data_IF_683541464633
#
_entry.id   IF_683541464633
#
_cell.length_a   1.000
_cell.length_b   1.000
_cell.length_c   1.000
_cell.angle_alpha   90.00
_cell.angle_beta   90.00
_cell.angle_gamma   90.00
#
_symmetry.space_group_name_H-M   'P 1'
#
loop_
_entity.id
_entity.type
_entity.pdbx_description
1 polymer ?
#
# COMPACT_ATOMS: atom_id res chain seq x y z
N UNK A 1 -10.58 -14.40 -16.72
CA UNK A 1 -9.42 -14.03 -16.46
C UNK A 1 -9.20 -12.94 -15.45
N UNK A 2 -8.77 -12.86 -14.21
CA UNK A 2 -9.15 -11.53 -13.09
C UNK A 2 -8.26 -10.24 -13.47
N UNK A 3 -9.47 -9.73 -13.60
CA UNK A 3 -8.77 -8.10 -13.73
C UNK A 3 -7.72 -7.53 -12.89
N UNK A 4 -7.88 -8.32 -11.43
CA UNK A 4 -6.23 -7.82 -10.64
C UNK A 4 -5.33 -8.02 -10.84
N UNK A 5 -4.97 -8.95 -11.83
CA UNK A 5 -3.59 -9.60 -11.98
C UNK A 5 -3.73 -9.52 -13.44
N UNK A 6 -2.83 -8.29 -13.77
CA UNK A 6 -2.33 -7.97 -15.73
C UNK A 6 -1.16 -8.87 -16.27
N UNK A 7 -0.84 -9.10 -16.88
CA UNK A 7 0.36 -10.06 -17.61
C UNK A 7 0.64 -8.51 -18.63
N UNK A 8 0.00 -7.31 -18.73
CA UNK A 8 0.72 -6.16 -19.24
C UNK A 8 0.70 -4.98 -18.50
N UNK A 9 1.94 -4.66 -17.98
CA UNK A 9 2.69 -2.90 -17.77
C UNK A 9 1.83 -1.82 -18.38
N UNK A 10 0.86 -1.92 -18.76
CA UNK A 10 0.94 -0.58 -19.86
C UNK A 10 0.22 0.70 -19.15
N UNK A 11 -0.37 1.12 -20.06
CA UNK A 11 -1.12 3.08 -19.41
C UNK A 11 -2.37 2.13 -19.14
N UNK A 12 -2.90 1.51 -18.79
CA UNK A 12 -3.87 1.09 -18.09
C UNK A 12 -3.47 0.44 -16.65
N UNK A 13 -2.27 0.09 -16.32
CA UNK A 13 -1.55 -0.81 -15.20
C UNK A 13 -1.75 0.84 -14.56
N UNK A 14 -0.95 1.99 -14.73
CA UNK A 14 -0.52 3.02 -14.16
C UNK A 14 -1.43 3.81 -13.68
N UNK A 15 -2.56 3.82 -14.55
CA UNK A 15 -4.02 4.54 -14.17
C UNK A 15 -4.79 3.70 -13.14
N UNK A 16 -5.02 2.29 -13.11
CA UNK A 16 -5.37 1.51 -12.31
C UNK A 16 -4.83 1.32 -11.27
N UNK A 17 -3.59 1.91 -11.02
CA UNK A 17 -2.69 2.04 -9.56
C UNK A 17 -2.54 3.22 -9.04
N UNK A 18 -2.70 4.24 -10.02
CA UNK A 18 -3.34 5.77 -9.23
C UNK A 18 -4.11 5.78 -8.38
N UNK A 19 -5.55 4.82 -9.50
CA UNK A 19 -6.73 4.97 -8.77
C UNK A 19 -6.50 4.52 -7.39
N UNK A 20 -6.12 3.41 -7.49
CA UNK A 20 -5.79 2.51 -6.20
C UNK A 20 -5.19 2.83 -5.02
N UNK A 21 -4.11 4.38 -5.10
CA UNK A 21 -3.23 5.37 -4.67
C UNK A 21 -3.62 6.25 -3.87
N UNK A 22 -4.98 6.58 -5.22
CA UNK A 22 -5.84 7.94 -4.46
C UNK A 22 -7.12 7.39 -3.33
N UNK A 23 -7.08 6.20 -3.75
CA UNK A 23 -8.20 5.34 -2.73
C UNK A 23 -7.62 5.33 -1.11
N UNK A 24 -6.20 4.73 -1.25
CA UNK A 24 -5.39 4.38 0.00
C UNK A 24 -4.59 5.47 0.41
N UNK A 25 -4.97 6.91 0.01
CA UNK A 25 -4.30 8.15 0.42
C UNK A 25 -6.01 8.72 1.39
N UNK A 26 -7.18 8.06 0.45
CA UNK A 26 -8.17 8.86 1.26
C UNK A 26 -8.59 8.41 2.44
N UNK A 27 -8.45 6.51 2.31
CA UNK A 27 -8.65 6.16 3.71
C UNK A 27 -8.07 6.28 4.78
N UNK A 28 -6.52 6.14 4.30
CA UNK A 28 -5.30 6.55 5.20
C UNK A 28 -5.27 8.12 6.12
N UNK A 29 -5.64 8.76 5.05
CA UNK A 29 -5.58 10.42 5.92
C UNK A 29 -7.07 10.46 6.63
N UNK A 30 -8.01 9.71 5.83
CA UNK A 30 -9.71 10.58 7.02
C UNK A 30 -9.04 9.29 8.32
N UNK A 31 -8.59 8.11 8.62
CA UNK A 31 -8.06 7.57 9.74
C UNK A 31 -7.31 8.18 10.23
N UNK A 32 -6.15 9.26 9.91
CA UNK A 32 -5.53 10.30 10.75
C UNK A 32 -5.98 10.62 10.76
N UNK A 33 -7.39 11.54 10.38
CA UNK A 33 -7.44 13.08 10.73
C UNK A 33 -8.34 12.57 12.15
N UNK A 34 -9.34 11.33 11.90
CA UNK A 34 -9.96 10.74 13.27
C UNK A 34 -9.39 10.41 14.36
N UNK A 35 -7.45 9.86 14.43
CA UNK A 35 -6.70 9.31 15.20
C UNK A 35 -6.44 10.88 15.98
N UNK A 36 -5.92 11.99 14.78
CA UNK A 36 -5.45 12.74 15.70
C UNK A 36 -6.35 13.68 16.36
N UNK A 37 -7.34 13.67 16.01
CA UNK A 37 -8.60 14.13 16.27
C UNK A 37 -9.10 13.57 18.04
N UNK A 38 -9.10 12.56 18.35
CA UNK A 38 -8.98 11.33 19.07
C UNK A 38 -7.99 11.64 20.26
N UNK A 39 -7.01 10.96 20.04
CA UNK A 39 -5.81 10.33 20.39
C UNK A 39 -4.69 10.95 19.69
N UNK A 40 -4.24 11.97 20.55
CA UNK A 40 -2.45 12.03 20.18
C UNK A 40 -1.69 11.52 20.78
N UNK A 41 -0.74 10.42 20.21
CA UNK A 41 0.10 9.43 20.76
C UNK A 41 1.59 9.70 19.95
N UNK A 42 2.53 9.49 20.75
CA UNK A 42 3.85 9.50 19.79
C UNK A 42 3.60 8.46 18.80
N UNK A 43 3.45 7.35 18.62
CA UNK A 43 3.20 6.51 17.17
C UNK A 43 1.84 7.05 16.42
N UNK A 44 1.37 8.01 16.60
CA UNK A 44 0.84 8.54 15.72
C UNK A 44 1.53 8.93 14.56
N UNK A 45 2.73 9.58 14.10
CA UNK A 45 3.79 9.84 13.57
C UNK A 45 3.60 8.67 12.56
N UNK A 46 3.64 7.55 13.10
CA UNK A 46 3.59 6.14 11.78
C UNK A 46 2.50 5.82 11.27
N UNK A 47 1.65 6.20 11.29
CA UNK A 47 -0.17 6.95 11.13
C UNK A 47 -0.02 7.53 9.81
N UNK A 48 1.35 8.36 9.45
CA UNK A 48 1.33 9.61 8.68
C UNK A 48 2.47 8.47 7.87
N UNK A 49 2.90 7.71 7.55
CA UNK A 49 3.94 7.09 6.91
C UNK A 49 3.36 6.39 5.57
N UNK A 50 1.79 5.58 5.48
CA UNK A 50 0.93 5.75 4.39
C UNK A 50 0.75 6.76 3.86
N UNK A 51 0.04 7.74 4.44
CA UNK A 51 -0.13 8.90 3.77
C UNK A 51 1.31 9.85 2.94
N UNK A 52 2.20 9.65 3.27
CA UNK A 52 3.30 10.54 2.95
C UNK A 52 3.75 9.33 1.66
N UNK A 53 3.62 7.82 1.88
CA UNK A 53 4.68 7.06 0.61
C UNK A 53 3.04 7.39 -0.17
N UNK A 54 1.70 7.68 0.21
CA UNK A 54 1.01 7.50 -1.25
C UNK A 54 0.99 8.73 -2.02
N UNK A 55 1.49 9.92 -1.51
CA UNK A 55 1.79 11.11 -1.99
C UNK A 55 2.84 10.90 -2.79
N UNK A 56 4.30 11.10 -2.17
CA UNK A 56 5.26 10.65 -2.44
C UNK A 56 5.25 9.75 -4.15
N UNK A 57 4.58 8.96 -4.08
CA UNK A 57 4.27 7.52 -5.33
C UNK A 57 3.30 8.47 -6.66
N UNK A 58 2.46 9.32 -5.74
CA UNK A 58 1.61 9.97 -6.99
C UNK A 58 1.94 10.81 -7.83
N UNK A 59 2.98 11.60 -6.85
CA UNK A 59 4.02 12.56 -7.49
C UNK A 59 5.12 12.21 -8.66
N UNK A 60 5.45 10.80 -7.98
CA UNK A 60 6.48 10.38 -8.50
C UNK A 60 5.92 9.96 -10.30
N UNK A 61 4.63 9.14 -10.26
CA UNK A 61 4.09 8.90 -11.62
C UNK A 61 3.32 9.81 -11.91
N UNK A 62 2.90 10.91 -11.46
CA UNK A 62 2.83 12.58 -11.77
C UNK A 62 4.09 12.92 -12.83
N UNK A 63 5.28 12.31 -12.63
CA UNK A 63 6.69 13.05 -13.12
C UNK A 63 6.91 12.21 -13.90
N UNK A 64 6.09 10.47 -14.52
CA UNK A 64 6.94 9.96 -15.26
C UNK A 64 8.01 9.24 -14.77
N UNK A 65 8.41 9.09 -13.30
CA UNK A 65 9.52 8.72 -13.00
C UNK A 65 8.21 7.06 -11.51
N UNK A 66 9.03 6.26 -11.60
CA UNK A 66 8.95 5.42 -11.06
C UNK A 66 9.81 5.11 -10.37
N UNK A 67 9.41 4.63 -8.89
CA UNK A 67 10.68 4.39 -8.10
C UNK A 67 10.57 2.86 -8.14
N UNK A 68 12.05 2.35 -7.56
CA UNK A 68 12.46 1.03 -7.98
C UNK A 68 11.41 -0.08 -7.77
N UNK A 69 11.15 -1.38 -8.04
CA UNK A 69 10.27 -2.35 -7.62
C UNK A 69 10.11 -2.59 -6.04
N UNK A 70 11.90 -2.90 -5.68
CA UNK A 70 11.87 -3.11 -4.53
C UNK A 70 11.34 -2.02 -3.78
N UNK A 71 11.36 -0.72 -3.71
CA UNK A 71 11.12 0.28 -2.78
C UNK A 71 9.74 -0.01 -2.88
N UNK A 72 9.00 -0.11 -3.57
CA UNK A 72 7.24 -0.11 -3.97
C UNK A 72 6.95 -1.57 -2.98
N UNK A 73 7.77 -2.39 -3.20
CA UNK A 73 7.49 -3.53 -2.65
C UNK A 73 7.69 -3.38 -0.68
N UNK A 74 8.49 -2.79 -0.34
CA UNK A 74 8.97 -2.42 0.94
C UNK A 74 8.43 -1.85 1.95
N UNK A 75 7.33 -0.43 0.76
CA UNK A 75 7.01 0.52 1.73
C UNK A 75 5.29 0.35 1.57
N UNK A 76 5.20 -0.55 0.97
CA UNK A 76 3.91 -0.84 0.96
C UNK A 76 3.57 -2.41 1.80
N UNK A 77 4.75 -2.51 1.80
CA UNK A 77 4.94 -3.93 3.38
C UNK A 77 4.51 -3.25 4.20
N UNK A 78 5.48 -1.92 4.57
CA UNK A 78 5.42 -1.43 6.10
C UNK A 78 3.94 -0.90 6.00
N UNK A 79 3.47 -0.69 5.44
CA UNK A 79 2.19 0.18 5.60
C UNK A 79 1.41 -0.91 5.60
N UNK A 80 0.72 -1.45 5.29
CA UNK A 80 -0.23 -2.86 5.36
C UNK A 80 -0.01 -3.28 7.08
N UNK A 81 1.56 -4.08 7.30
CA UNK A 81 2.01 -4.64 8.26
C UNK A 81 1.24 -3.63 9.36
N UNK A 82 2.09 -1.93 9.12
CA UNK A 82 1.44 -1.09 10.33
C UNK A 82 0.38 -1.17 10.79
N UNK A 83 -0.78 -1.46 9.99
CA UNK A 83 -2.06 -1.32 10.23
C UNK A 83 -2.65 -2.49 10.68
N UNK A 84 -2.50 -3.50 10.04
CA UNK A 84 -2.60 -4.71 10.56
C UNK A 84 -2.57 -5.33 11.97
N UNK A 85 -1.35 -4.44 12.18
CA UNK A 85 -1.17 -4.59 13.90
C UNK A 85 -1.94 -3.65 14.38
N UNK A 86 -2.17 -2.71 14.21
CA UNK A 86 -3.05 -1.61 14.99
C UNK A 86 -4.64 -1.52 14.67
N UNK A 87 -5.29 -2.46 13.73
CA UNK A 87 -6.60 -2.61 13.36
C UNK A 87 -7.11 -3.02 14.81
N UNK A 88 -6.83 -4.62 14.93
CA UNK A 88 -7.44 -4.73 16.05
C UNK A 88 -7.33 -4.16 17.49
N UNK A 89 -6.20 -3.89 17.74
CA UNK A 89 -6.24 -2.62 18.98
C UNK A 89 -7.13 -2.01 18.96
N UNK A 90 -7.16 -0.76 17.93
CA UNK A 90 -8.11 0.24 17.83
C UNK A 90 -9.75 -0.26 18.15
N UNK A 91 -9.88 -1.37 16.80
CA UNK A 91 -11.40 -1.95 17.15
C UNK A 91 -11.98 -2.49 18.92
N UNK A 92 -10.44 -2.93 19.56
CA UNK A 92 -10.68 -3.31 20.87
C UNK A 92 -10.92 -2.09 21.56
N UNK A 93 -10.18 -1.27 21.01
CA UNK A 93 -10.42 0.08 22.21
C UNK A 93 -11.67 0.85 22.05
N UNK A 94 -12.73 0.81 20.86
CA UNK A 94 -13.60 1.24 20.04
C UNK A 94 -14.44 0.75 21.40
N UNK A 95 -14.54 -0.88 21.18
CA UNK A 95 -15.22 -1.30 21.54
C UNK A 95 -15.37 -1.03 23.61
N UNK A 96 -14.66 -0.95 23.93
CA UNK A 96 -13.98 -1.10 25.42
C UNK A 96 -14.51 0.49 25.31
N UNK A 97 -14.05 1.25 25.09
CA UNK A 97 -14.95 2.98 25.17
C UNK A 97 -16.24 3.01 24.53
N UNK A 98 -16.87 2.24 23.96
CA UNK A 98 -18.30 2.45 23.48
C UNK A 98 -18.27 3.48 22.14
N UNK A 99 -17.26 3.33 21.83
CA UNK A 99 -16.82 4.80 20.56
C UNK A 99 -17.71 4.00 19.24
N UNK A 100 -18.23 4.74 18.96
CA UNK A 100 -18.80 4.80 17.20
C UNK A 100 -18.07 5.12 16.50
N UNK A 101 -17.04 6.10 16.75
CA UNK A 101 -16.37 7.14 16.08
C UNK A 101 -14.48 5.91 15.44
N UNK A 102 -14.15 5.61 16.83
CA UNK A 102 -13.04 4.69 16.93
C UNK A 102 -13.33 3.49 15.83
N UNK A 103 -14.76 2.92 15.80
CA UNK A 103 -14.92 2.09 15.01
C UNK A 103 -15.06 2.15 13.65
N UNK A 104 -15.35 3.44 13.00
CA UNK A 104 -15.40 4.22 12.04
C UNK A 104 -14.33 4.39 11.59
N UNK A 105 -12.90 4.39 12.40
CA UNK A 105 -11.72 4.66 12.06
C UNK A 105 -11.24 3.55 11.74
N UNK A 106 -11.39 2.34 12.67
CA UNK A 106 -10.94 1.29 12.12
C UNK A 106 -11.19 0.83 11.44
N UNK A 107 -12.74 1.47 10.45
CA UNK A 107 -13.08 0.25 9.39
C UNK A 107 -12.19 1.28 7.72
N UNK A 108 -11.90 2.65 8.23
CA UNK A 108 -11.18 3.33 7.35
C UNK A 108 -10.11 2.71 7.03
N UNK A 109 -8.94 2.63 8.22
CA UNK A 109 -7.42 1.94 8.69
C UNK A 109 -7.78 0.42 7.83
N UNK A 110 -8.57 -0.31 7.34
CA UNK A 110 -9.16 -1.61 7.62
C UNK A 110 -9.28 -1.81 5.48
N UNK A 111 -9.85 -0.61 5.21
CA UNK A 111 -10.02 -0.02 3.13
C UNK A 111 -8.48 0.29 3.37
N UNK A 112 -7.72 1.20 3.97
CA UNK A 112 -6.51 0.96 3.62
C UNK A 112 -5.09 0.36 3.30
N UNK A 113 -5.74 -1.03 4.24
CA UNK A 113 -4.65 -1.70 4.35
C UNK A 113 -4.75 -2.78 2.78
N UNK A 114 -6.30 -2.85 2.71
CA UNK A 114 -6.53 -3.79 1.56
C UNK A 114 -6.29 -3.01 0.62
N UNK A 115 -5.61 -1.95 0.28
CA UNK A 115 -5.52 -0.53 -1.21
C UNK A 115 -4.11 -1.21 -1.26
N UNK A 116 -3.11 -1.26 0.11
CA UNK A 116 -2.18 -1.08 0.04
C UNK A 116 -1.47 -2.26 -0.03
N UNK A 117 -2.38 -3.73 0.75
CA UNK A 117 -2.01 -4.88 -0.20
C UNK A 117 -2.20 -5.41 -1.81
N UNK A 118 -2.98 -4.57 -1.57
CA UNK A 118 -3.32 -5.05 -3.57
C UNK A 118 -1.54 -4.15 -4.11
N UNK A 119 -1.53 -2.98 -4.02
CA UNK A 119 -0.21 -2.06 -4.57
C UNK A 119 0.76 -2.81 -4.36
N UNK A 120 1.18 -3.42 -3.29
CA UNK A 120 1.87 -4.37 -2.70
C UNK A 120 2.23 -5.73 -3.65
N UNK A 121 1.12 -6.73 -3.93
CA UNK A 121 1.15 -8.01 -4.61
C UNK A 121 1.02 -7.68 -5.67
N UNK A 122 0.97 -6.64 -6.58
CA UNK A 122 0.81 -5.63 -7.78
C UNK A 122 2.31 -5.92 -7.91
N UNK A 123 2.93 -4.70 -6.69
CA UNK A 123 4.58 -4.74 -7.04
C UNK A 123 5.19 -5.86 -6.66
N UNK A 124 4.72 -6.78 -5.92
CA UNK A 124 5.62 -8.24 -5.59
C UNK A 124 5.99 -9.36 -7.17
N UNK A 125 4.47 -9.32 -7.75
CA UNK A 125 4.36 -10.07 -9.05
C UNK A 125 5.40 -9.37 -9.77
N UNK A 126 5.24 -7.98 -9.96
CA UNK A 126 6.57 -7.80 -11.07
C UNK A 126 7.45 -7.71 -10.92
N UNK A 127 8.34 -7.73 -9.41
CA UNK A 127 9.07 -7.57 -8.65
C UNK A 127 10.14 -9.43 -9.23
N UNK A 128 9.00 -9.89 -9.41
CA UNK A 128 8.77 -12.02 -9.32
C UNK A 128 9.06 -12.12 -10.59
N UNK A 129 8.39 -11.10 -11.64
CA UNK A 129 8.97 -11.09 -13.59
C UNK A 129 10.26 -10.42 -13.69
N UNK A 130 10.63 -9.02 -13.21
CA UNK A 130 11.56 -8.96 -13.68
C UNK A 130 13.22 -9.84 -13.27
N UNK A 131 12.97 -10.56 -11.87
CA UNK A 131 13.98 -11.24 -11.39
C UNK A 131 13.93 -12.70 -12.01
N UNK A 132 12.84 -12.73 -12.70
CA UNK A 132 12.98 -14.26 -13.60
C UNK A 132 13.69 -13.89 -14.86
N UNK A 133 12.86 -12.99 -15.74
CA UNK A 133 13.78 -12.65 -16.96
C UNK A 133 14.95 -12.05 -16.91
N UNK A 134 16.04 -11.75 -15.65
CA UNK A 134 17.15 -11.47 -15.05
C UNK A 134 18.01 -13.15 -14.93
N UNK A 135 17.13 -13.95 -14.58
CA UNK A 135 17.62 -15.31 -14.27
C UNK A 135 18.05 -15.96 -15.74
N UNK A 136 16.70 -15.72 -16.73
CA UNK A 136 16.93 -16.48 -17.50
C UNK A 136 17.86 -15.67 -18.54
N UNK A 137 18.46 -14.86 -18.30
CA UNK A 137 19.46 -13.66 -19.77
C UNK A 137 20.94 -14.53 -19.01
N UNK A 138 21.12 -15.42 -17.86
CA UNK A 138 22.19 -16.21 -17.79
C UNK A 138 22.01 -17.12 -17.47
N UNK A 139 21.26 -17.79 -18.49
CA UNK A 139 21.37 -19.24 -19.52
C UNK A 139 22.71 -19.37 -20.23
N UNK A 140 23.46 -20.20 -19.42
CA UNK A 140 24.93 -21.01 -20.12
C UNK A 140 24.74 -21.01 -21.26
N UNK A 141 25.25 -20.68 -22.56
CA UNK A 141 25.28 -21.42 -23.73
C UNK A 141 26.00 -23.06 -23.23
N UNK A 142 25.21 -23.94 -23.51
CA UNK A 142 25.44 -25.01 -24.12
C UNK A 142 26.14 -25.27 -25.12
N UNK A 143 27.94 -25.99 -25.15
CA UNK A 143 28.47 -25.69 -26.65
C UNK A 143 27.73 -26.93 -26.94
N UNK A 144 27.47 -26.42 -28.25
CA UNK A 144 27.04 -27.07 -29.51
C UNK A 144 28.27 -28.72 -29.44
#
# INVERSE_FOLDING_TARGET
MSSWFPTEYGEDYQRKSLWLRAGALCCSSLGLILLVTRHVHPFTLLFALPVVWSIADGRLLGQGRAAHSLVYVLLDFLCALFFVWNIPVTVLAGVVQWSFITIVMAMFFSAAVFLHGLIFLRAAVRLLEESRLFGRGNGVQLPT
#
